data_IF_042485338554
#
_entry.id   IF_042485338554
#
_cell.length_a   1.000
_cell.length_b   1.000
_cell.length_c   1.000
_cell.angle_alpha   90.00
_cell.angle_beta   90.00
_cell.angle_gamma   90.00
#
_symmetry.space_group_name_H-M   'P 1'
#
loop_
_entity.id
_entity.type
_entity.pdbx_description
1 polymer ?
#
# COMPACT_ATOMS: atom_id res chain seq x y z
N UNK A 1 0.89 -10.20 27.89
CA UNK A 1 0.34 -10.97 26.79
C UNK A 1 -1.00 -10.81 26.45
N UNK A 2 -2.17 -10.45 27.50
CA UNK A 2 -3.83 -10.67 27.06
C UNK A 2 -4.11 -9.43 26.73
N UNK A 3 -2.92 -8.45 26.73
CA UNK A 3 -3.57 -7.09 25.91
C UNK A 3 -3.53 -7.14 24.75
N UNK A 4 -3.13 -7.93 23.76
CA UNK A 4 -2.78 -7.90 22.33
C UNK A 4 -4.21 -9.22 21.59
N UNK A 5 -4.79 -9.60 22.67
CA UNK A 5 -5.95 -10.49 22.40
C UNK A 5 -7.12 -9.36 22.47
N UNK A 6 -7.52 -8.78 23.20
CA UNK A 6 -8.42 -7.63 23.20
C UNK A 6 -9.03 -6.46 22.14
N UNK A 7 -7.44 -5.90 21.31
CA UNK A 7 -7.71 -5.06 20.35
C UNK A 7 -8.76 -5.11 18.98
N UNK A 8 -9.16 -6.77 19.38
CA UNK A 8 -10.11 -7.11 18.12
C UNK A 8 -10.85 -6.09 17.69
N UNK A 9 -11.62 -5.22 18.55
CA UNK A 9 -13.18 -4.86 19.04
C UNK A 9 -13.03 -2.74 19.22
N UNK A 10 -14.00 -2.26 18.29
CA UNK A 10 -14.03 -0.83 18.78
C UNK A 10 -14.12 -0.78 20.20
N UNK A 11 -14.72 -1.50 20.87
CA UNK A 11 -15.42 -1.40 22.01
C UNK A 11 -14.59 -1.83 22.94
N UNK A 12 -13.42 -2.54 22.73
CA UNK A 12 -12.37 -2.96 23.50
C UNK A 12 -11.15 -1.47 23.76
N UNK A 13 -10.90 -0.91 22.92
CA UNK A 13 -10.40 0.59 22.70
C UNK A 13 -10.69 1.65 23.47
N UNK A 14 -12.39 1.16 23.44
CA UNK A 14 -12.60 2.38 24.44
C UNK A 14 -12.84 1.89 25.97
N UNK A 15 -12.34 0.40 26.01
CA UNK A 15 -12.19 0.15 27.72
C UNK A 15 -10.84 0.30 28.31
N UNK A 16 -9.92 0.36 26.69
CA UNK A 16 -8.47 0.36 27.57
C UNK A 16 -8.68 2.24 27.65
N UNK A 17 -9.23 3.34 27.18
CA UNK A 17 -9.44 4.50 26.92
C UNK A 17 -9.70 5.08 28.67
N UNK A 18 -10.89 4.52 29.01
CA UNK A 18 -11.05 4.49 29.78
C UNK A 18 -10.50 4.48 30.91
N UNK A 19 -9.78 3.22 31.28
CA UNK A 19 -9.09 3.30 32.16
C UNK A 19 -7.65 3.25 31.82
N UNK A 20 -7.20 4.18 31.06
CA UNK A 20 -5.83 4.56 31.21
C UNK A 20 -6.10 5.82 30.02
N UNK A 21 -6.08 7.34 30.14
CA UNK A 21 -6.62 8.30 28.91
C UNK A 21 -5.19 8.88 28.11
N UNK A 22 -4.45 8.24 28.40
CA UNK A 22 -2.83 8.41 27.65
C UNK A 22 -2.80 7.04 27.04
N UNK A 23 -3.24 6.00 26.65
CA UNK A 23 -3.16 4.77 26.82
C UNK A 23 -2.78 4.89 24.77
N UNK A 24 -3.51 5.62 24.41
CA UNK A 24 -3.51 6.24 23.05
C UNK A 24 -2.07 6.51 22.43
N UNK A 25 -1.06 6.92 23.69
CA UNK A 25 0.46 7.64 23.17
C UNK A 25 0.95 6.94 23.15
N UNK A 26 0.89 5.29 23.99
CA UNK A 26 1.81 4.42 24.03
C UNK A 26 1.84 3.78 23.25
N UNK A 27 0.95 3.85 22.55
CA UNK A 27 0.80 2.89 20.77
C UNK A 27 1.85 3.40 20.16
N UNK A 28 2.27 5.09 20.00
CA UNK A 28 2.77 5.60 18.87
C UNK A 28 4.38 5.29 19.34
N UNK A 29 5.00 5.18 20.66
CA UNK A 29 5.88 4.98 20.76
C UNK A 29 6.47 3.24 20.35
N UNK A 30 5.46 2.03 20.07
CA UNK A 30 5.54 0.99 19.79
C UNK A 30 5.82 0.94 18.25
N UNK A 31 6.74 0.44 17.66
CA UNK A 31 7.23 0.57 16.48
C UNK A 31 6.02 -0.47 15.83
N UNK A 32 6.21 -2.04 16.32
CA UNK A 32 5.34 -3.07 15.52
C UNK A 32 4.21 -3.37 16.77
N UNK A 33 2.77 -2.94 16.08
CA UNK A 33 1.73 -3.29 17.00
C UNK A 33 0.73 -3.35 16.07
N UNK A 34 0.21 -4.67 16.48
CA UNK A 34 -1.71 -5.22 16.05
C UNK A 34 -2.25 -4.20 17.21
N UNK A 35 -2.95 -3.62 16.38
CA UNK A 35 -4.41 -2.30 16.39
C UNK A 35 -5.20 -2.79 15.99
N UNK A 36 -6.42 -2.28 16.62
CA UNK A 36 -7.92 -2.62 16.17
C UNK A 36 -8.06 -2.04 14.98
N UNK A 37 -7.55 -1.43 14.28
CA UNK A 37 -7.56 -0.71 12.84
C UNK A 37 -7.08 -1.87 11.84
N UNK A 38 -6.29 -2.64 11.96
CA UNK A 38 -5.45 -4.20 11.44
C UNK A 38 -6.61 -5.02 11.39
N UNK A 39 -7.34 -5.34 12.33
CA UNK A 39 -8.38 -6.13 12.37
C UNK A 39 -9.80 -5.55 11.76
N UNK A 40 -9.94 -4.40 11.85
CA UNK A 40 -11.03 -3.44 11.26
C UNK A 40 -10.74 -3.77 9.49
N UNK A 41 -9.83 -3.53 9.18
CA UNK A 41 -9.06 -3.67 8.09
C UNK A 41 -8.94 -4.60 6.99
N UNK A 42 -8.50 -6.01 7.77
CA UNK A 42 -8.75 -7.40 7.25
C UNK A 42 -10.13 -8.09 7.44
N UNK A 43 -11.12 -7.30 7.87
CA UNK A 43 -12.38 -7.88 8.18
C UNK A 43 -13.11 -6.85 7.10
N UNK A 44 -12.74 -6.25 6.66
CA UNK A 44 -14.06 -5.23 5.80
C UNK A 44 -14.73 -4.21 6.27
N UNK A 45 -14.59 -4.11 8.02
CA UNK A 45 -15.31 -3.35 8.64
C UNK A 45 -14.92 -1.76 8.38
N UNK A 46 -15.57 -1.02 7.28
CA UNK A 46 -15.34 0.35 7.10
C UNK A 46 -15.56 1.64 8.31
N UNK A 47 -17.61 0.85 9.20
CA UNK A 47 -17.10 1.71 10.02
C UNK A 47 -16.40 1.89 10.99
N UNK A 48 -16.00 1.16 12.07
CA UNK A 48 -15.47 0.77 12.58
C UNK A 48 -13.54 1.14 12.31
N UNK A 49 -13.43 1.11 11.02
CA UNK A 49 -11.75 0.97 10.61
C UNK A 49 -11.70 2.82 10.67
N UNK A 50 -12.90 3.74 10.29
CA UNK A 50 -13.36 5.45 10.05
C UNK A 50 -13.31 5.88 11.31
N UNK A 51 -14.03 4.66 12.56
CA UNK A 51 -14.15 5.48 13.84
C UNK A 51 -12.69 5.38 14.52
N UNK A 52 -11.70 4.47 14.24
CA UNK A 52 -10.64 4.32 14.70
C UNK A 52 -9.68 5.28 14.69
N UNK A 53 -9.59 5.97 12.94
CA UNK A 53 -8.73 6.64 12.44
C UNK A 53 -8.94 7.96 13.05
N UNK A 54 -10.84 8.34 13.24
CA UNK A 54 -11.14 9.66 13.57
C UNK A 54 -10.49 9.80 15.48
N UNK A 55 -10.16 8.41 16.04
CA UNK A 55 -9.95 8.37 17.17
C UNK A 55 -8.53 8.19 17.36
N UNK A 56 -7.55 8.24 16.58
CA UNK A 56 -5.98 7.77 16.33
C UNK A 56 -5.21 7.52 15.02
N UNK A 57 -5.36 8.84 14.59
CA UNK A 57 -5.36 8.69 12.80
C UNK A 57 -3.40 7.76 12.75
N UNK A 58 -2.55 7.73 13.52
CA UNK A 58 -1.20 6.95 13.49
C UNK A 58 -1.50 6.04 13.42
N UNK A 59 -2.46 5.02 13.61
CA UNK A 59 -2.70 3.75 13.62
C UNK A 59 -3.14 3.49 12.04
N UNK A 60 -2.97 4.34 11.10
CA UNK A 60 -3.39 4.08 9.65
C UNK A 60 -2.21 3.39 8.72
N UNK A 61 -0.74 4.65 9.47
CA UNK A 61 0.65 4.37 9.30
C UNK A 61 0.91 2.73 9.97
N UNK A 62 0.59 2.11 11.20
CA UNK A 62 0.99 1.37 12.02
C UNK A 62 1.54 0.22 11.17
N UNK A 63 2.66 -0.40 11.55
CA UNK A 63 2.50 -1.76 10.75
C UNK A 63 2.44 -3.28 11.86
N UNK A 64 1.77 -3.83 11.51
CA UNK A 64 1.68 -4.79 12.90
C UNK A 64 2.89 -5.64 13.02
N UNK A 65 2.90 -6.79 13.59
CA UNK A 65 4.38 -7.46 13.69
C UNK A 65 4.75 -8.61 13.05
N UNK A 66 3.95 -8.42 11.71
CA UNK A 66 4.13 -9.50 10.59
C UNK A 66 5.16 -8.20 9.26
N UNK A 67 5.06 -6.93 9.87
CA UNK A 67 5.47 -5.34 9.14
C UNK A 67 4.11 -5.05 8.05
N UNK A 68 2.88 -5.67 8.08
CA UNK A 68 2.01 -5.49 7.79
C UNK A 68 1.06 -3.69 8.31
N UNK A 69 0.88 -2.94 7.48
CA UNK A 69 -0.22 -2.01 7.68
C UNK A 69 -1.49 -2.42 7.42
N UNK A 70 -2.26 -1.53 7.86
CA UNK A 70 -4.06 -1.76 7.93
C UNK A 70 -4.36 -2.28 6.27
N UNK A 71 -3.58 -1.02 5.75
CA UNK A 71 -3.97 -0.82 4.23
C UNK A 71 -3.66 -1.74 3.33
N UNK A 72 -2.22 -2.67 3.90
CA UNK A 72 -1.62 -4.02 3.46
C UNK A 72 -2.69 -4.82 3.95
N UNK A 73 -3.48 -5.13 4.90
CA UNK A 73 -4.17 -6.40 5.22
C UNK A 73 -5.58 -6.10 4.92
N UNK A 74 -6.19 -4.97 4.25
CA UNK A 74 -7.40 -5.08 3.82
C UNK A 74 -6.97 -5.36 2.26
N UNK A 75 -5.86 -5.04 1.38
CA UNK A 75 -5.40 -5.31 0.28
C UNK A 75 -5.52 -6.87 0.28
N UNK A 76 -4.62 -7.83 1.09
CA UNK A 76 -4.62 -9.08 1.33
C UNK A 76 -6.15 -9.50 1.48
N UNK A 77 -6.79 -8.99 1.59
CA UNK A 77 -8.74 -9.80 2.32
C UNK A 77 -8.99 -9.46 1.08
N UNK A 78 -8.96 -8.82 -0.16
CA UNK A 78 -9.92 -7.98 -1.06
C UNK A 78 -10.71 -6.95 -0.63
N UNK A 79 -10.58 -6.52 0.62
CA UNK A 79 -11.45 -5.13 1.23
C UNK A 79 -11.18 -3.66 0.44
N UNK A 80 -11.90 -3.88 -1.22
CA UNK A 80 -11.48 -2.72 -1.71
C UNK A 80 -12.09 -1.21 -0.99
N UNK A 81 -13.37 -1.37 -0.77
CA UNK A 81 -14.03 -0.57 -0.04
C UNK A 81 -13.49 0.42 1.18
N UNK A 82 -12.88 -0.53 1.89
CA UNK A 82 -11.78 -0.43 3.38
C UNK A 82 -10.70 0.53 2.54
N UNK A 83 -10.15 -0.08 0.85
CA UNK A 83 -8.57 0.42 1.25
C UNK A 83 -9.52 2.15 0.65
N UNK A 84 -10.66 2.07 -0.19
CA UNK A 84 -10.57 3.31 -0.93
C UNK A 84 -11.09 4.52 -0.06
N UNK A 85 -11.33 3.68 1.26
CA UNK A 85 -12.16 5.05 2.43
C UNK A 85 -10.67 5.05 3.33
N UNK A 86 -9.73 4.22 3.03
CA UNK A 86 -8.37 4.62 3.76
C UNK A 86 -7.57 5.87 2.97
N UNK A 87 -7.70 5.91 2.10
CA UNK A 87 -7.16 6.51 0.88
C UNK A 87 -7.91 8.18 0.94
N UNK A 88 -9.20 7.96 0.95
CA UNK A 88 -9.68 8.79 1.33
C UNK A 88 -9.56 9.74 2.96
N UNK A 89 -9.05 9.12 3.98
CA UNK A 89 -8.52 10.09 4.73
C UNK A 89 -7.00 10.80 4.50
N UNK A 90 -6.08 9.80 4.05
CA UNK A 90 -5.01 10.46 3.81
C UNK A 90 -4.11 9.69 2.38
N UNK A 91 -4.17 10.67 1.93
CA UNK A 91 -3.74 10.07 0.38
C UNK A 91 -2.17 9.66 0.58
N UNK A 92 -1.41 9.37 1.26
CA UNK A 92 0.18 9.41 1.52
C UNK A 92 0.12 7.68 1.91
N UNK A 93 -0.90 7.55 2.53
CA UNK A 93 -1.10 6.19 2.70
C UNK A 93 -0.89 4.77 1.23
N UNK A 94 -1.70 5.61 0.23
CA UNK A 94 -0.62 5.25 -1.25
C UNK A 94 0.39 4.90 -1.19
N UNK A 95 1.24 4.77 -0.53
CA UNK A 95 2.56 5.18 -0.24
C UNK A 95 3.51 4.47 0.91
N UNK A 96 2.37 3.79 1.67
CA UNK A 96 2.99 3.28 3.01
C UNK A 96 3.66 1.94 2.57
N UNK A 97 4.60 1.44 3.79
CA UNK A 97 5.34 0.06 3.26
C UNK A 97 5.29 -0.66 4.54
N UNK A 98 5.01 -1.87 3.78
CA UNK A 98 4.47 -2.73 4.69
C UNK A 98 5.85 -3.85 4.37
N UNK A 99 5.57 -5.02 4.72
CA UNK A 99 6.59 -5.92 4.80
C UNK A 99 7.48 -6.29 3.33
N UNK A 100 8.78 -6.62 3.49
CA UNK A 100 10.02 -6.04 2.67
C UNK A 100 9.74 -4.78 1.89
N UNK A 101 9.49 -3.83 2.19
CA UNK A 101 9.37 -2.41 1.69
C UNK A 101 7.81 -2.39 0.72
N UNK A 102 6.65 -3.41 0.21
CA UNK A 102 5.83 -3.26 -0.33
C UNK A 102 4.97 -2.19 -0.26
N UNK A 103 5.14 -1.67 -1.30
CA UNK A 103 3.76 -0.34 -1.13
C UNK A 103 1.95 -1.13 -1.83
N UNK A 104 1.30 -0.72 -1.38
CA UNK A 104 0.10 -0.82 -2.18
C UNK A 104 -0.09 -1.10 -3.53
N UNK A 105 0.77 -0.19 -4.19
CA UNK A 105 0.80 -0.10 -5.86
C UNK A 105 1.64 -1.43 -6.14
N UNK A 106 2.52 -1.90 -5.87
CA UNK A 106 2.95 -2.56 -5.79
C UNK A 106 2.21 -4.06 -5.71
N UNK A 107 1.80 -3.88 -4.59
CA UNK A 107 0.55 -5.22 -4.21
C UNK A 107 -0.75 -5.19 -5.27
N UNK A 108 -1.54 -4.15 -5.73
CA UNK A 108 -2.23 -4.11 -6.94
C UNK A 108 -1.88 -4.54 -8.34
N UNK A 109 -0.48 -4.41 -8.46
CA UNK A 109 0.49 -4.45 -9.49
C UNK A 109 0.49 -6.37 -9.37
N UNK A 110 0.97 -7.03 -8.32
CA UNK A 110 1.20 -8.13 -8.27
C UNK A 110 0.06 -9.07 -8.64
N UNK A 111 -1.34 -8.50 -7.87
CA UNK A 111 -2.74 -9.29 -7.94
C UNK A 111 -3.58 -8.97 -9.65
N UNK A 112 -2.82 -7.79 -9.99
CA UNK A 112 -3.48 -7.15 -11.49
C UNK A 112 -4.63 -6.84 -11.14
N UNK A 113 -5.13 -6.25 -10.32
CA UNK A 113 -6.33 -5.37 -10.28
C UNK A 113 -5.91 -4.01 -10.76
N UNK A 114 -6.66 -3.75 -12.39
CA UNK A 114 -6.39 -2.38 -12.90
C UNK A 114 -7.12 -1.41 -12.20
N UNK A 115 -8.45 -1.49 -11.32
CA UNK A 115 -9.17 -0.36 -10.29
C UNK A 115 -8.45 -0.35 -9.86
N UNK A 116 -7.72 -0.91 -8.85
CA UNK A 116 -7.01 -0.27 -7.61
C UNK A 116 -5.63 0.67 -8.33
N UNK A 117 -4.92 0.08 -9.39
CA UNK A 117 -3.40 0.55 -10.33
C UNK A 117 -4.26 2.34 -10.59
N UNK A 118 -5.20 1.64 -11.17
CA UNK A 118 -5.77 3.42 -11.82
C UNK A 118 -5.72 4.19 -10.64
N UNK A 119 -6.59 3.84 -9.68
CA UNK A 119 -6.88 4.43 -8.31
C UNK A 119 -5.93 5.45 -7.83
N UNK A 120 -4.78 4.39 -7.49
CA UNK A 120 -3.38 4.38 -6.78
C UNK A 120 -2.39 5.55 -7.51
N UNK A 121 -2.88 5.43 -9.16
CA UNK A 121 -2.12 6.21 -9.87
C UNK A 121 -2.35 7.45 -10.03
N UNK A 122 -3.98 7.66 -10.14
CA UNK A 122 -4.71 9.07 -9.55
C UNK A 122 -4.79 10.05 -8.91
N UNK A 123 -4.17 9.44 -7.33
CA UNK A 123 -3.87 9.94 -6.26
C UNK A 123 -2.94 10.20 -6.15
N UNK A 124 -1.41 9.49 -6.48
CA UNK A 124 -0.31 9.49 -6.59
C UNK A 124 0.78 8.71 -7.78
N UNK A 125 0.43 9.61 -8.76
CA UNK A 125 1.56 9.55 -9.90
C UNK A 125 3.10 8.69 -9.37
N UNK A 126 3.04 9.59 -8.73
CA UNK A 126 4.99 9.34 -7.87
C UNK A 126 5.27 8.29 -7.43
N UNK A 127 3.93 7.13 -7.09
CA UNK A 127 4.10 5.76 -6.47
C UNK A 127 5.08 5.10 -7.81
N UNK A 128 5.46 5.22 -8.47
CA UNK A 128 5.63 4.57 -9.62
C UNK A 128 6.98 4.30 -9.40
N UNK A 129 7.58 5.18 -8.56
CA UNK A 129 8.97 5.40 -8.22
C UNK A 129 9.25 4.57 -7.39
N UNK A 130 8.78 3.89 -6.03
CA UNK A 130 8.60 3.28 -4.92
C UNK A 130 8.99 1.63 -5.31
N UNK A 131 10.26 1.10 -4.62
CA UNK A 131 10.86 0.29 -4.55
C UNK A 131 10.83 -0.96 -3.31
N UNK A 132 10.76 -1.99 -3.67
CA UNK A 132 10.37 -2.68 -2.44
C UNK A 132 12.13 -2.99 -2.36
N UNK A 133 12.39 -3.45 -1.15
CA UNK A 133 13.72 -4.20 -0.34
C UNK A 133 14.64 -4.78 -1.34
N UNK A 134 14.06 -5.12 -2.13
CA UNK A 134 14.49 -5.47 -3.79
C UNK A 134 15.06 -4.76 -4.40
N UNK A 135 14.71 -3.75 -4.81
CA UNK A 135 14.75 -2.55 -5.40
C UNK A 135 13.97 -2.51 -6.83
N UNK A 136 12.64 -3.80 -6.78
CA UNK A 136 11.79 -4.49 -7.51
C UNK A 136 10.72 -2.64 -7.74
N UNK A 137 10.19 -2.49 -8.84
CA UNK A 137 9.12 -0.82 -9.29
C UNK A 137 7.77 -2.09 -9.39
N UNK A 138 6.68 -1.29 -9.34
CA UNK A 138 5.32 -2.06 -10.00
C UNK A 138 5.15 -2.45 -11.04
N UNK A 139 6.44 -2.14 -11.64
CA UNK A 139 6.43 -2.47 -13.22
C UNK A 139 6.97 -4.18 -13.15
N UNK A 140 8.20 -3.97 -11.90
CA UNK A 140 8.98 -5.49 -12.02
C UNK A 140 7.63 -6.75 -11.46
N UNK A 141 7.50 -6.41 -10.65
CA UNK A 141 6.30 -7.34 -10.04
C UNK A 141 5.16 -7.47 -10.82
N UNK A 142 4.48 -6.69 -12.03
CA UNK A 142 3.74 -7.15 -12.53
C UNK A 142 4.08 -7.81 -13.92
N UNK A 143 5.39 -7.66 -14.69
CA UNK A 143 5.84 -9.22 -15.19
C UNK A 143 6.44 -9.93 -14.80
N UNK A 144 7.25 -9.83 -13.78
CA UNK A 144 7.06 -11.18 -12.50
C UNK A 144 6.36 -12.32 -12.47
N UNK A 145 5.12 -11.29 -12.16
CA UNK A 145 3.96 -12.11 -12.41
C UNK A 145 3.06 -12.32 -13.42
N UNK A 146 3.24 -12.09 -14.35
CA UNK A 146 2.69 -12.25 -15.59
C UNK A 146 1.57 -11.35 -16.07
N UNK A 147 1.09 -10.52 -15.32
CA UNK A 147 0.06 -9.18 -15.33
C UNK A 147 0.55 -8.30 -16.36
N UNK A 148 0.20 -8.85 -17.74
CA UNK A 148 0.35 -8.03 -18.73
C UNK A 148 -0.24 -7.01 -18.49
N UNK A 149 -1.51 -6.69 -18.57
CA UNK A 149 -2.56 -5.66 -18.09
C UNK A 149 -2.35 -4.45 -17.32
N UNK A 150 -1.71 -5.21 -16.05
CA UNK A 150 -1.23 -4.25 -14.58
C UNK A 150 -0.05 -3.33 -15.72
N UNK A 151 1.06 -4.59 -16.17
CA UNK A 151 2.21 -3.36 -17.02
C UNK A 151 1.19 -2.63 -18.10
N UNK A 152 0.56 -2.83 -18.75
CA UNK A 152 -0.26 -1.99 -19.62
C UNK A 152 -0.75 -0.83 -19.03
N UNK A 153 -1.60 -0.94 -17.70
CA UNK A 153 -2.30 0.30 -17.21
C UNK A 153 -1.13 1.05 -16.79
N UNK A 154 0.17 0.56 -16.34
CA UNK A 154 1.11 1.46 -15.11
C UNK A 154 1.85 1.85 -16.07
N UNK A 155 2.21 1.79 -17.63
CA UNK A 155 2.84 2.42 -18.66
C UNK A 155 2.28 3.02 -19.47
N UNK A 156 0.59 2.91 -19.18
CA UNK A 156 -0.31 4.25 -19.99
C UNK A 156 -0.18 5.21 -19.17
N UNK A 157 0.29 6.26 -20.09
CA UNK A 157 0.10 7.60 -19.43
C UNK A 157 -0.62 7.52 -18.81
N UNK A 158 -0.73 8.21 -17.67
CA UNK A 158 -1.84 9.43 -17.07
C UNK A 158 -2.24 10.02 -18.19
N UNK A 159 -3.50 10.44 -18.31
CA UNK A 159 -3.69 11.35 -19.40
C UNK A 159 -3.19 13.02 -19.20
N UNK A 160 -2.30 13.37 -19.57
CA UNK A 160 -1.71 14.11 -19.21
C UNK A 160 -2.96 15.47 -19.03
N UNK A 161 -3.00 16.24 -18.04
CA UNK A 161 -3.13 17.75 -17.68
C UNK A 161 -1.65 18.29 -18.73
N UNK A 162 -2.33 19.07 -19.24
CA UNK A 162 -1.75 19.98 -20.19
C UNK A 162 -0.69 20.84 -19.65
N UNK A 163 0.53 20.34 -20.20
CA UNK A 163 1.63 21.19 -19.94
C UNK A 163 3.25 20.83 -19.85
N UNK A 164 3.72 18.92 -19.67
CA UNK A 164 5.30 19.01 -19.33
C UNK A 164 5.16 17.55 -20.40
N UNK A 165 5.44 18.06 -21.58
CA UNK A 165 6.22 16.96 -22.59
C UNK A 165 7.68 16.24 -22.27
N UNK A 166 8.44 17.22 -22.07
CA UNK A 166 9.62 16.62 -21.99
C UNK A 166 9.98 15.92 -20.96
N UNK A 167 10.02 16.69 -19.58
CA UNK A 167 10.13 15.69 -18.16
C UNK A 167 9.76 14.34 -18.01
N UNK A 168 8.19 14.23 -18.60
CA UNK A 168 7.86 12.79 -18.63
C UNK A 168 8.12 12.24 -19.17
N UNK A 169 9.02 12.67 -20.17
CA UNK A 169 9.42 11.37 -21.79
C UNK A 169 11.14 10.98 -20.87
N UNK A 170 11.64 12.03 -20.54
CA UNK A 170 12.77 11.02 -19.72
C UNK A 170 12.26 10.46 -18.52
N UNK A 171 11.16 10.62 -17.98
CA UNK A 171 10.88 9.85 -16.38
C UNK A 171 9.97 8.70 -17.09
N UNK A 172 9.63 8.47 -17.30
CA UNK A 172 9.38 7.00 -18.11
C UNK A 172 10.28 6.42 -18.81
N UNK A 173 11.31 6.94 -19.59
CA UNK A 173 12.71 6.37 -19.90
C UNK A 173 13.10 5.63 -18.77
N UNK A 174 13.77 6.51 -17.63
CA UNK A 174 14.85 6.14 -16.31
C UNK A 174 13.93 4.82 -16.19
N UNK A 175 12.17 5.22 -15.64
CA UNK A 175 11.46 4.22 -15.11
C UNK A 175 11.58 2.65 -15.64
N UNK A 176 11.48 2.89 -16.88
CA UNK A 176 11.74 1.58 -17.89
C UNK A 176 13.16 0.56 -17.63
N UNK A 177 14.16 1.66 -18.08
CA UNK A 177 15.48 1.25 -17.83
C UNK A 177 15.79 1.07 -15.91
N UNK A 178 14.96 1.39 -15.18
CA UNK A 178 15.71 0.89 -13.46
C UNK A 178 15.98 -0.22 -13.95
N UNK A 179 17.12 -0.16 -12.84
CA UNK A 179 17.44 -1.94 -12.17
C UNK A 179 17.10 -2.49 -11.39
N UNK A 180 16.53 -3.54 -11.05
CA UNK A 180 16.45 -4.26 -9.32
C UNK A 180 18.05 -4.02 -8.51
N UNK A 181 18.20 -5.08 -7.54
CA UNK A 181 19.18 -5.04 -6.46
C UNK A 181 20.05 -6.12 -7.71
N UNK A 182 18.95 -7.25 -8.25
CA UNK A 182 20.00 -8.47 -9.63
C UNK A 182 20.44 -7.32 -10.57
N UNK A 183 20.18 -6.31 -10.64
CA UNK A 183 20.83 -5.68 -11.96
C UNK A 183 19.59 -6.28 -13.39
N UNK A 184 18.98 -6.08 -12.86
CA UNK A 184 17.50 -7.09 -14.25
C UNK A 184 16.82 -6.11 -14.01
N UNK A 185 16.50 -5.65 -15.49
CA UNK A 185 15.91 -4.42 -16.04
C UNK A 185 14.50 -5.19 -16.66
N UNK A 186 13.63 -4.42 -16.89
CA UNK A 186 12.22 -4.91 -17.33
C UNK A 186 12.43 -5.66 -18.70
N UNK A 187 12.92 -5.33 -19.30
CA UNK A 187 13.22 -5.86 -20.72
C UNK A 187 14.02 -7.60 -20.34
N UNK A 188 14.95 -7.70 -19.32
CA UNK A 188 15.54 -9.00 -19.02
C UNK A 188 14.70 -10.02 -18.08
N UNK A 189 13.38 -9.29 -17.80
CA UNK A 189 12.35 -9.81 -17.35
C UNK A 189 11.23 -10.75 -18.18
N UNK A 190 10.58 -9.73 -19.13
CA UNK A 190 10.10 -9.45 -20.42
C UNK A 190 10.84 -11.24 -21.33
N UNK A 191 11.86 -10.99 -21.47
CA UNK A 191 12.69 -11.35 -22.25
C UNK A 191 12.39 -13.09 -21.63
N UNK A 192 13.24 -13.24 -20.20
CA UNK A 192 13.23 -14.50 -19.61
C UNK A 192 11.83 -14.97 -19.74
N UNK A 193 10.68 -14.42 -19.24
CA UNK A 193 9.45 -14.93 -19.16
C UNK A 193 8.91 -15.04 -20.80
N UNK A 194 9.62 -14.77 -21.79
CA UNK A 194 9.06 -14.56 -23.46
C UNK A 194 7.53 -14.06 -23.61
N UNK A 195 7.91 -12.73 -23.06
CA UNK A 195 6.33 -12.08 -22.53
C UNK A 195 6.71 -10.76 -24.18
N UNK A 196 7.48 -11.22 -24.97
CA UNK A 196 8.09 -10.45 -26.26
C UNK A 196 7.01 -10.20 -27.17
#
# INVERSE_FOLDING_TARGET
MEAAAQLRDTNALYSLIRQDPYILDNFDRIPFIETPLHDAARSGNVESAMEIIRLKPSFAKKPNQDGFSPMHLALQNGQTQTVLQLIDTDLELVRVKGREGITPLHYASEDGDLYLLEKFLSVCPKSLEDVTNKGDTALHIALKNDKVEAFQVLTRRPPSVIGLKEADQCYNKRILNSKNRDGSTLLHIATSKNQV
#
